data_IF_635867694849
#
_entry.id   IF_635867694849
#
_cell.length_a   1.000
_cell.length_b   1.000
_cell.length_c   1.000
_cell.angle_alpha   90.00
_cell.angle_beta   90.00
_cell.angle_gamma   90.00
#
_symmetry.space_group_name_H-M   'P 1'
#
loop_
_entity.id
_entity.type
_entity.pdbx_description
1 polymer ?
#
# COMPACT_ATOMS: atom_id res chain seq x y z
N UNK A 1 2.56 -2.54 -29.10
CA UNK A 1 2.74 -1.18 -27.87
C UNK A 1 1.83 -1.88 -26.73
N UNK A 2 2.63 -3.15 -26.05
CA UNK A 2 1.68 -3.27 -25.01
C UNK A 2 2.18 -2.54 -23.42
N UNK A 3 1.88 -1.77 -23.48
CA UNK A 3 2.23 -0.96 -21.90
C UNK A 3 1.70 -0.70 -20.80
N UNK A 4 0.69 -0.98 -21.07
CA UNK A 4 -0.80 -0.61 -19.88
C UNK A 4 -1.04 -1.91 -19.15
N UNK A 5 0.06 -2.86 -18.60
CA UNK A 5 0.04 -3.87 -17.71
C UNK A 5 -0.09 -3.31 -15.69
N UNK A 6 -1.74 -2.98 -15.80
CA UNK A 6 -2.21 -2.82 -14.20
C UNK A 6 -0.96 -1.76 -13.53
N UNK A 7 -1.01 -0.62 -13.60
CA UNK A 7 -0.65 0.36 -12.60
C UNK A 7 -1.60 0.57 -11.51
N UNK A 8 -0.97 -0.55 -10.75
CA UNK A 8 -1.39 -0.21 -9.02
C UNK A 8 -0.37 1.49 -9.56
N UNK A 9 -1.29 2.71 -8.59
CA UNK A 9 -0.36 3.77 -8.52
C UNK A 9 1.10 3.63 -8.17
N UNK A 10 1.96 4.04 -9.01
CA UNK A 10 3.41 3.60 -8.25
C UNK A 10 3.80 3.77 -7.10
N UNK A 11 3.37 4.89 -7.03
CA UNK A 11 3.23 5.68 -5.56
C UNK A 11 3.18 4.75 -4.44
N UNK A 12 2.12 4.24 -4.77
CA UNK A 12 1.41 3.84 -3.17
C UNK A 12 2.49 1.90 -2.98
N UNK A 13 2.89 1.74 -4.77
CA UNK A 13 4.37 0.98 -4.09
C UNK A 13 5.11 0.87 -3.55
N UNK A 14 5.46 2.34 -3.35
CA UNK A 14 6.66 2.78 -3.07
C UNK A 14 6.46 3.43 -1.81
N UNK A 15 5.69 3.79 -1.34
CA UNK A 15 5.30 4.48 -0.14
C UNK A 15 5.18 2.76 0.78
N UNK A 16 4.47 1.54 0.20
CA UNK A 16 4.47 0.37 0.76
C UNK A 16 5.84 -0.34 1.39
N UNK A 17 6.58 -0.12 0.35
CA UNK A 17 8.23 -0.27 0.58
C UNK A 17 8.89 -0.08 1.34
N UNK A 18 8.99 1.88 1.32
CA UNK A 18 9.42 2.50 2.29
C UNK A 18 8.96 2.63 3.66
N UNK A 19 7.64 2.37 3.88
CA UNK A 19 7.02 1.86 5.35
C UNK A 19 7.61 0.69 5.77
N UNK A 20 7.54 -0.22 4.71
CA UNK A 20 8.38 -1.72 5.56
C UNK A 20 9.94 -1.74 5.65
N UNK A 21 10.54 -1.09 5.03
CA UNK A 21 11.83 -0.55 5.42
C UNK A 21 12.14 0.19 6.65
N UNK A 22 11.05 1.39 7.22
CA UNK A 22 11.19 2.08 8.38
C UNK A 22 10.98 1.14 9.03
N UNK A 23 10.04 0.22 9.30
CA UNK A 23 9.91 -1.18 9.96
C UNK A 23 10.66 -1.94 10.31
N UNK A 24 11.56 -2.12 9.30
CA UNK A 24 12.46 -3.50 9.08
C UNK A 24 13.78 -2.64 9.91
N UNK A 25 14.12 -1.16 10.19
CA UNK A 25 14.89 -0.22 10.68
C UNK A 25 15.08 -0.32 12.01
N UNK A 26 13.70 0.15 12.26
CA UNK A 26 12.89 0.07 13.76
C UNK A 26 13.17 -1.09 14.73
N UNK A 27 12.55 -2.28 13.79
CA UNK A 27 13.34 -4.11 14.43
C UNK A 27 14.34 -4.13 14.82
N UNK A 28 15.51 -4.04 13.71
CA UNK A 28 17.05 -3.80 14.15
C UNK A 28 17.39 -2.76 15.57
N UNK A 29 17.07 -1.57 15.34
CA UNK A 29 17.47 -1.06 16.27
C UNK A 29 16.91 -1.05 17.85
N UNK A 30 15.58 -2.00 18.02
CA UNK A 30 15.14 -2.54 19.12
C UNK A 30 14.45 -1.55 19.64
N UNK A 31 13.52 -0.42 18.98
CA UNK A 31 13.20 0.71 19.55
C UNK A 31 12.08 0.13 20.01
N UNK A 32 11.32 0.77 21.46
CA UNK A 32 10.07 0.84 21.53
C UNK A 32 8.63 1.46 21.31
N UNK A 33 9.25 2.42 20.15
CA UNK A 33 8.80 2.78 19.27
C UNK A 33 7.73 2.10 18.09
N UNK A 34 8.66 0.81 18.13
CA UNK A 34 8.25 -0.22 16.62
C UNK A 34 6.52 -0.39 16.79
N UNK A 35 6.16 -0.92 18.11
CA UNK A 35 4.75 -1.52 17.83
C UNK A 35 3.67 -0.19 17.76
N UNK A 36 4.06 0.69 18.14
CA UNK A 36 3.33 2.16 17.87
C UNK A 36 3.56 1.79 16.00
N UNK A 37 4.47 2.60 15.58
CA UNK A 37 4.99 3.12 13.83
C UNK A 37 4.11 1.77 13.54
N UNK A 38 4.38 0.46 13.50
CA UNK A 38 4.20 -0.85 12.97
C UNK A 38 2.43 -0.62 13.00
N UNK A 39 1.68 -0.50 13.72
CA UNK A 39 0.04 -0.29 14.39
C UNK A 39 -0.20 1.17 13.69
N UNK A 40 0.33 2.17 13.78
CA UNK A 40 0.14 3.20 12.94
C UNK A 40 0.12 3.42 11.21
N UNK A 41 1.13 2.79 10.97
CA UNK A 41 1.55 2.96 9.55
C UNK A 41 0.50 1.97 8.82
N UNK A 42 0.87 0.57 9.66
CA UNK A 42 0.19 -0.61 8.81
C UNK A 42 -1.03 -0.55 8.69
N UNK A 43 -1.87 0.50 9.60
CA UNK A 43 -3.42 0.78 9.01
C UNK A 43 -3.76 1.88 8.40
N UNK A 44 -2.49 2.99 8.34
CA UNK A 44 -2.61 3.89 7.08
C UNK A 44 -2.25 3.01 6.01
N UNK A 45 -1.54 2.03 5.67
CA UNK A 45 -0.82 1.70 4.59
C UNK A 45 -2.57 0.36 3.82
N UNK A 46 -3.06 -0.39 4.59
CA UNK A 46 -3.96 -0.99 5.06
C UNK A 46 -5.05 -0.36 3.84
N UNK A 47 -5.73 1.19 5.12
CA UNK A 47 -6.36 1.97 4.44
C UNK A 47 -6.65 1.96 2.98
N UNK A 48 -5.29 2.59 2.71
CA UNK A 48 -4.67 3.52 1.33
C UNK A 48 -4.92 1.50 -0.07
N UNK A 49 -4.66 0.56 0.69
CA UNK A 49 -4.67 -0.21 -0.23
C UNK A 49 -6.42 -0.66 -0.42
N UNK A 50 -7.08 -0.72 0.76
CA UNK A 50 -8.69 -0.66 0.64
C UNK A 50 -9.24 0.55 -0.50
N UNK A 51 -8.94 1.50 -0.05
CA UNK A 51 -9.30 2.68 -0.94
C UNK A 51 -9.14 2.16 -2.32
N UNK A 52 -7.60 2.00 -2.92
CA UNK A 52 -7.43 1.98 -3.99
C UNK A 52 -7.80 0.53 -4.74
N UNK A 53 -8.36 -0.20 -3.62
CA UNK A 53 -9.04 -2.18 -4.62
C UNK A 53 -10.44 -1.53 -4.94
N UNK A 54 -11.35 -0.44 -3.82
CA UNK A 54 -12.88 -0.22 -4.26
C UNK A 54 -12.48 0.80 -5.48
N UNK A 55 -11.86 1.42 -5.59
CA UNK A 55 -11.93 2.56 -6.96
C UNK A 55 -11.22 1.74 -7.91
N UNK A 56 -10.47 0.94 -8.07
CA UNK A 56 -10.18 0.24 -9.04
C UNK A 56 -10.89 -0.89 -9.36
N UNK A 57 -12.03 -1.62 -8.70
CA UNK A 57 -12.83 -2.07 -8.69
C UNK A 57 -14.21 -1.81 -9.22
N UNK A 58 -14.65 -0.47 -9.31
CA UNK A 58 -15.43 -0.15 -9.66
C UNK A 58 -15.75 0.11 -11.50
N UNK A 59 -14.08 -0.05 -11.64
CA UNK A 59 -14.47 0.44 -13.26
C UNK A 59 -14.09 -1.08 -14.03
N UNK A 60 -14.49 -1.79 -13.79
CA UNK A 60 -13.95 -3.65 -14.28
C UNK A 60 -15.64 -3.93 -14.38
N UNK A 61 -16.84 -3.13 -13.91
CA UNK A 61 -17.73 -3.58 -13.96
C UNK A 61 -19.12 -2.54 -15.10
N UNK A 62 -18.52 -2.61 -16.55
CA UNK A 62 -19.13 -2.04 -17.29
C UNK A 62 -19.68 -3.26 -18.18
N UNK A 63 -20.83 -3.93 -18.22
CA UNK A 63 -21.52 -4.99 -18.82
C UNK A 63 -21.78 -4.49 -19.86
N UNK A 64 -20.94 -4.86 -21.23
CA UNK A 64 -21.68 -4.92 -22.19
C UNK A 64 -22.75 -5.39 -23.11
N UNK A 65 -23.98 -4.67 -23.45
CA UNK A 65 -25.01 -5.74 -24.02
C UNK A 65 -24.28 -6.63 -25.32
#
# INVERSE_FOLDING_TARGET
MQQNARSAPTVAVVVSMVFGLVVALLAVLGSSWLTVVALVGGVLVGVMWAVLGLTGAGRSREPRP
#
